data_IF_216917896499
#
_entry.id   IF_216917896499
#
_cell.length_a   1.000
_cell.length_b   1.000
_cell.length_c   1.000
_cell.angle_alpha   90.00
_cell.angle_beta   90.00
_cell.angle_gamma   90.00
#
_symmetry.space_group_name_H-M   'P 1'
#
loop_
_entity.id
_entity.type
_entity.pdbx_description
1 polymer ?
#
# COMPACT_ATOMS: atom_id res chain seq x y z
N UNK A 1 11.31 19.60 16.24
CA UNK A 1 10.88 20.44 14.58
C UNK A 1 9.95 21.13 15.23
N UNK A 2 10.50 22.75 15.25
CA UNK A 2 9.52 23.30 15.68
C UNK A 2 8.61 23.62 14.25
N UNK A 3 7.37 23.55 14.59
CA UNK A 3 5.78 23.39 14.13
C UNK A 3 5.19 24.91 13.82
N UNK A 4 5.86 25.57 12.52
CA UNK A 4 5.63 27.28 11.96
C UNK A 4 3.88 27.20 12.59
N UNK A 5 3.37 28.03 12.20
CA UNK A 5 1.50 28.06 12.31
C UNK A 5 1.35 28.91 11.53
N UNK A 6 1.03 28.90 10.23
CA UNK A 6 0.78 29.02 8.86
C UNK A 6 -0.94 30.02 9.32
N UNK A 7 -1.07 30.94 9.17
CA UNK A 7 -2.72 31.66 9.68
C UNK A 7 -2.76 32.57 7.56
N UNK A 8 -3.76 31.81 6.81
CA UNK A 8 -4.50 31.87 6.06
C UNK A 8 -5.69 33.09 6.14
N UNK A 9 -5.51 33.85 4.99
CA UNK A 9 -6.59 34.93 5.09
C UNK A 9 -7.01 34.75 3.92
N UNK A 10 -8.40 34.54 3.46
CA UNK A 10 -9.18 34.71 2.08
C UNK A 10 -9.68 35.76 2.67
N UNK A 11 -10.23 37.00 1.81
CA UNK A 11 -10.80 37.86 1.36
C UNK A 11 -11.68 37.88 -0.01
N UNK A 12 -12.99 38.04 0.79
CA UNK A 12 -14.10 37.72 0.06
C UNK A 12 -14.87 39.02 0.35
N UNK A 13 -15.19 39.87 -0.60
CA UNK A 13 -16.27 41.23 -0.56
C UNK A 13 -15.67 41.51 0.74
N UNK A 14 -13.80 42.32 0.77
CA UNK A 14 -13.51 42.91 2.02
C UNK A 14 -13.64 41.95 3.51
N UNK A 15 -14.18 41.08 3.39
CA UNK A 15 -14.51 40.03 4.70
C UNK A 15 -13.55 39.20 4.82
N UNK A 16 -13.03 39.68 5.64
CA UNK A 16 -11.63 38.09 6.23
C UNK A 16 -11.85 37.17 6.96
N UNK A 17 -11.98 35.52 5.88
CA UNK A 17 -11.93 34.84 6.07
C UNK A 17 -10.57 33.93 7.09
N UNK A 18 -11.11 33.33 8.16
CA UNK A 18 -9.87 32.69 8.85
C UNK A 18 -10.19 31.33 8.61
N UNK A 19 -9.14 30.98 8.18
CA UNK A 19 -9.16 29.40 8.25
C UNK A 19 -8.47 28.47 9.41
N UNK A 20 -8.76 27.87 10.66
CA UNK A 20 -8.39 27.96 11.93
C UNK A 20 -8.40 26.45 11.42
N UNK A 21 -7.56 25.60 12.11
CA UNK A 21 -7.01 24.45 12.57
C UNK A 21 -7.84 24.16 13.42
N UNK A 22 -8.85 22.97 13.34
CA UNK A 22 -9.42 22.54 14.69
C UNK A 22 -8.38 22.23 16.04
N UNK A 23 -9.05 23.49 16.91
CA UNK A 23 -7.46 22.98 18.27
C UNK A 23 -7.94 22.09 18.54
N UNK A 24 -9.40 21.24 18.91
CA UNK A 24 -9.55 19.72 19.36
C UNK A 24 -8.61 18.87 18.85
N UNK A 25 -8.46 18.73 17.34
CA UNK A 25 -7.91 17.97 16.42
C UNK A 25 -6.44 18.44 16.92
N UNK A 26 -6.09 19.59 16.97
CA UNK A 26 -4.36 19.21 17.48
C UNK A 26 -4.04 19.10 18.80
N UNK A 27 -5.05 19.32 19.81
CA UNK A 27 -5.09 18.76 21.49
C UNK A 27 -4.81 17.11 21.45
N UNK A 28 -5.69 16.47 20.28
CA UNK A 28 -6.14 15.06 20.47
C UNK A 28 -4.68 14.57 19.47
N UNK A 29 -4.13 14.83 18.61
CA UNK A 29 -2.84 14.83 18.60
C UNK A 29 -2.17 14.89 19.30
N UNK A 30 -1.42 15.43 19.86
CA UNK A 30 -0.14 15.89 20.96
C UNK A 30 -0.61 15.03 21.96
N UNK A 31 -1.81 14.71 22.82
CA UNK A 31 -2.27 13.89 23.64
C UNK A 31 -1.76 12.11 23.12
N UNK A 32 -1.89 11.88 22.26
CA UNK A 32 -1.86 10.66 21.35
C UNK A 32 -0.55 10.11 21.25
N UNK A 33 -0.11 11.16 20.73
CA UNK A 33 1.71 10.62 20.48
C UNK A 33 2.65 11.46 21.31
N UNK A 34 1.92 11.80 22.41
CA UNK A 34 3.14 11.97 23.53
C UNK A 34 3.95 10.78 24.02
N UNK A 35 3.35 9.92 23.96
CA UNK A 35 3.99 8.87 24.75
C UNK A 35 4.07 7.01 23.86
N UNK A 36 4.15 7.97 22.50
CA UNK A 36 3.53 6.17 21.44
C UNK A 36 5.27 5.95 20.91
N UNK A 37 5.54 4.82 21.08
CA UNK A 37 6.31 4.36 20.49
C UNK A 37 6.39 3.66 19.05
N UNK A 38 6.98 4.17 17.95
CA UNK A 38 6.92 3.81 16.59
C UNK A 38 7.24 2.42 16.45
N UNK A 39 8.51 2.25 16.99
CA UNK A 39 9.46 0.97 16.91
C UNK A 39 8.65 -0.61 17.62
N UNK A 40 7.29 -0.04 18.00
CA UNK A 40 7.10 -1.41 18.76
C UNK A 40 5.65 -1.29 18.04
N UNK A 41 4.97 -2.69 17.40
CA UNK A 41 4.14 -3.73 16.89
C UNK A 41 2.61 -3.16 18.18
N UNK A 42 1.65 -2.48 17.38
CA UNK A 42 0.63 -2.12 18.49
C UNK A 42 -0.02 -3.20 18.20
N UNK A 43 -0.02 -4.20 19.48
CA UNK A 43 -0.70 -5.02 19.96
C UNK A 43 -1.33 -4.89 21.35
N UNK A 44 -2.33 -5.44 21.87
CA UNK A 44 -2.59 -5.69 23.35
C UNK A 44 -1.89 -6.75 24.26
N UNK A 45 -1.75 -7.97 23.43
CA UNK A 45 -0.83 -8.87 23.76
C UNK A 45 0.09 -9.33 23.27
N UNK A 46 1.44 -9.44 23.74
CA UNK A 46 2.31 -10.08 22.88
C UNK A 46 2.54 -11.12 22.04
N UNK A 47 1.32 -12.23 22.56
CA UNK A 47 1.00 -13.34 21.92
C UNK A 47 -0.13 -13.48 20.76
N UNK A 48 -1.00 -12.00 20.62
CA UNK A 48 -1.71 -11.93 19.86
C UNK A 48 -1.06 -11.91 18.26
N UNK A 49 -1.96 -11.93 17.44
CA UNK A 49 -1.66 -11.49 15.51
C UNK A 49 -1.75 -10.26 15.30
N UNK A 50 -1.14 -9.31 14.86
CA UNK A 50 -1.75 -8.04 13.78
C UNK A 50 -2.08 -8.39 12.37
N UNK A 51 -2.92 -8.45 12.43
CA UNK A 51 -3.75 -8.17 10.88
C UNK A 51 -3.52 -6.95 10.41
N UNK A 52 -2.72 -7.11 9.07
CA UNK A 52 -2.70 -6.19 7.95
C UNK A 52 -3.64 -6.43 6.85
N UNK A 53 -4.57 -5.65 6.24
CA UNK A 53 -4.92 -5.91 5.27
C UNK A 53 -4.31 -4.91 3.96
N UNK A 54 -3.96 -5.51 2.66
CA UNK A 54 -3.32 -4.92 1.44
C UNK A 54 -4.75 -5.36 0.59
N UNK A 55 -4.74 -3.61 -0.25
CA UNK A 55 -5.21 -4.06 -1.23
C UNK A 55 -4.59 -2.83 -2.32
N UNK A 56 -4.49 -3.78 -3.51
CA UNK A 56 -3.93 -2.72 -4.49
C UNK A 56 -4.72 -2.07 -5.40
N UNK A 57 -3.91 -0.70 -6.31
CA UNK A 57 -5.03 0.17 -6.92
C UNK A 57 -3.59 0.03 -8.12
N UNK A 58 -4.20 -0.39 -9.54
CA UNK A 58 -3.03 -0.12 -10.20
C UNK A 58 -3.75 1.06 -11.13
N UNK A 59 -2.90 2.45 -11.15
CA UNK A 59 -3.45 3.88 -11.99
C UNK A 59 -2.93 3.27 -13.66
N UNK A 60 -1.33 2.88 -13.53
CA UNK A 60 -1.39 2.69 -14.94
C UNK A 60 0.14 1.46 -15.60
N UNK A 61 0.57 0.89 -16.22
CA UNK A 61 1.09 0.24 -16.89
C UNK A 61 2.12 0.87 -17.34
N UNK A 62 3.44 1.03 -17.27
CA UNK A 62 4.36 2.63 -17.58
C UNK A 62 5.12 1.57 -18.46
N UNK A 63 5.38 0.20 -18.63
CA UNK A 63 6.96 -0.07 -19.72
C UNK A 63 6.53 -1.80 -18.77
N UNK A 64 6.55 -2.22 -20.27
CA UNK A 64 7.23 -3.84 -19.96
C UNK A 64 8.27 -3.72 -20.88
N UNK A 65 9.37 -3.93 -19.95
CA UNK A 65 10.70 -4.52 -20.61
C UNK A 65 11.24 -5.98 -20.95
N UNK A 66 10.74 -5.76 -22.48
CA UNK A 66 11.10 -7.30 -22.94
C UNK A 66 12.69 -7.86 -22.79
N UNK A 67 14.08 -6.95 -22.54
CA UNK A 67 15.03 -7.14 -22.49
C UNK A 67 15.67 -7.27 -21.14
N UNK A 68 15.13 -6.66 -20.36
CA UNK A 68 15.46 -6.16 -19.17
C UNK A 68 14.72 -7.27 -18.08
N UNK A 69 13.63 -7.94 -18.29
CA UNK A 69 12.65 -8.69 -17.71
C UNK A 69 12.11 -7.89 -16.49
N UNK A 70 11.85 -6.64 -16.67
CA UNK A 70 11.25 -6.00 -15.89
C UNK A 70 9.82 -5.67 -15.92
N UNK A 71 8.89 -5.62 -15.76
CA UNK A 71 7.53 -4.67 -15.59
C UNK A 71 7.44 -3.58 -14.65
N UNK A 72 7.45 -2.75 -14.80
CA UNK A 72 6.97 -0.91 -14.45
C UNK A 72 6.09 -0.58 -14.16
N UNK A 73 4.96 -1.11 -12.94
CA UNK A 73 3.98 -0.31 -12.62
C UNK A 73 3.02 1.06 -12.00
N UNK A 74 2.86 2.02 -12.47
CA UNK A 74 2.47 2.73 -11.23
C UNK A 74 1.07 2.25 -10.42
N UNK A 75 1.35 2.12 -9.22
CA UNK A 75 0.07 1.96 -8.03
C UNK A 75 -0.10 3.35 -7.71
N UNK A 76 -1.28 3.17 -7.46
CA UNK A 76 -2.23 4.45 -7.09
C UNK A 76 -1.55 5.52 -5.92
N UNK A 77 -0.63 6.07 -6.65
CA UNK A 77 0.13 6.40 -5.18
C UNK A 77 1.12 7.63 -5.75
N UNK A 78 0.50 8.97 -5.88
CA UNK A 78 1.47 9.96 -6.21
C UNK A 78 2.99 10.06 -5.39
N UNK A 79 3.68 9.88 -5.55
CA UNK A 79 5.03 10.78 -5.38
C UNK A 79 5.46 12.41 -5.24
N UNK A 80 5.65 13.17 -4.80
CA UNK A 80 6.90 13.82 -4.24
C UNK A 80 6.89 14.42 -2.80
N UNK A 81 8.23 14.06 -2.38
CA UNK A 81 8.45 13.92 -0.88
C UNK A 81 7.75 14.29 -0.30
N UNK A 82 7.58 13.56 0.67
CA UNK A 82 7.54 13.46 2.05
C UNK A 82 6.58 12.66 2.85
N UNK A 83 7.09 12.17 4.15
CA UNK A 83 5.76 11.05 5.16
C UNK A 83 4.32 10.91 4.40
N UNK A 84 4.26 10.27 4.32
CA UNK A 84 2.68 9.85 3.68
C UNK A 84 1.53 9.86 4.52
N UNK A 85 0.14 10.75 4.64
CA UNK A 85 -0.21 10.40 6.05
C UNK A 85 -0.77 9.94 6.31
N UNK A 86 -1.17 8.99 7.46
CA UNK A 86 -2.27 7.68 7.45
C UNK A 86 -3.38 8.62 8.10
N UNK A 87 -4.28 8.09 7.99
CA UNK A 87 -6.19 8.31 8.82
C UNK A 87 -6.01 7.45 9.52
N UNK A 88 -5.98 7.85 11.02
CA UNK A 88 -6.71 7.21 12.31
C UNK A 88 -8.15 7.73 12.32
N UNK A 89 -8.79 6.25 12.69
CA UNK A 89 -10.34 6.51 13.35
C UNK A 89 -10.35 6.47 14.47
N UNK A 90 -11.49 6.76 15.32
CA UNK A 90 -11.88 6.50 16.53
C UNK A 90 -11.59 5.09 17.47
N UNK A 91 -11.62 4.20 16.20
CA UNK A 91 -11.69 2.92 16.32
C UNK A 91 -10.19 2.31 16.69
N UNK A 92 -9.33 3.34 16.77
CA UNK A 92 -7.94 2.58 16.44
C UNK A 92 -7.73 1.85 14.94
N UNK A 93 -8.37 2.29 14.11
CA UNK A 93 -7.85 1.66 12.97
C UNK A 93 -7.12 2.53 11.84
N UNK A 94 -6.43 1.93 11.28
CA UNK A 94 -4.75 2.90 10.76
C UNK A 94 -5.33 2.51 9.24
N UNK A 95 -5.68 3.11 8.41
CA UNK A 95 -5.70 3.58 7.04
C UNK A 95 -4.66 4.29 6.16
N UNK A 96 -3.74 3.77 5.27
CA UNK A 96 -2.60 4.16 4.54
C UNK A 96 -2.55 3.53 3.51
N UNK A 97 -2.34 4.87 2.28
CA UNK A 97 -2.24 5.00 1.18
C UNK A 97 -1.03 5.50 0.65
N UNK A 98 0.15 4.78 0.66
CA UNK A 98 1.51 4.99 0.23
C UNK A 98 1.66 5.43 -1.08
N UNK A 99 2.38 6.15 -1.39
CA UNK A 99 2.95 6.90 -2.67
C UNK A 99 3.63 5.79 -3.25
N UNK A 100 4.05 5.16 -4.46
CA UNK A 100 5.05 4.29 -5.06
C UNK A 100 4.74 3.56 -6.50
N UNK A 101 6.07 3.66 -7.34
CA UNK A 101 5.96 3.02 -8.58
C UNK A 101 6.95 1.65 -7.70
N UNK A 102 6.25 0.57 -8.43
CA UNK A 102 7.18 -0.84 -8.40
C UNK A 102 7.65 -1.25 -9.69
N UNK A 103 8.83 -1.47 -9.50
CA UNK A 103 9.51 -2.46 -10.39
C UNK A 103 9.12 -4.10 -10.25
N UNK A 104 8.61 -5.03 -10.88
CA UNK A 104 8.54 -6.07 -11.06
C UNK A 104 9.41 -7.10 -11.90
N UNK A 105 10.31 -8.11 -11.00
CA UNK A 105 10.91 -9.20 -11.97
C UNK A 105 10.25 -10.05 -12.70
N UNK A 106 10.23 -10.19 -14.15
CA UNK A 106 9.38 -10.84 -14.99
C UNK A 106 9.97 -11.58 -15.63
N UNK A 107 9.86 -13.09 -15.70
CA UNK A 107 10.28 -14.04 -16.87
C UNK A 107 9.53 -13.95 -17.63
N UNK A 108 10.26 -13.50 -19.11
CA UNK A 108 9.51 -13.34 -20.55
C UNK A 108 9.82 -14.19 -21.48
N UNK A 109 9.13 -14.52 -21.59
CA UNK A 109 8.51 -16.02 -23.10
C UNK A 109 8.61 -15.06 -24.54
N UNK A 110 9.14 -15.35 -25.31
CA UNK A 110 9.23 -14.23 -26.61
C UNK A 110 9.45 -15.64 -27.84
N UNK A 111 8.46 -16.91 -27.64
CA UNK A 111 8.46 -17.63 -28.64
C UNK A 111 7.14 -17.54 -29.76
N UNK A 112 6.27 -16.66 -29.42
CA UNK A 112 5.23 -16.40 -30.01
C UNK A 112 4.46 -14.68 -30.41
N UNK A 113 6.29 -14.16 -30.30
CA UNK A 113 6.32 -12.61 -31.03
C UNK A 113 5.75 -12.48 -32.27
N UNK A 114 5.00 -11.65 -32.46
CA UNK A 114 4.75 -10.43 -31.44
C UNK A 114 3.09 -10.76 -30.92
N UNK A 115 2.71 -11.88 -30.52
CA UNK A 115 1.44 -12.31 -30.23
C UNK A 115 1.69 -13.34 -28.93
N UNK A 116 2.37 -13.01 -28.42
CA UNK A 116 2.77 -13.49 -27.08
C UNK A 116 2.27 -13.07 -25.70
N UNK A 117 1.86 -13.59 -25.26
CA UNK A 117 1.15 -13.36 -23.31
C UNK A 117 2.43 -13.37 -22.08
N UNK A 118 2.36 -12.16 -21.35
CA UNK A 118 3.30 -12.42 -20.58
C UNK A 118 2.30 -12.55 -18.55
N UNK A 119 3.59 -13.33 -17.99
CA UNK A 119 2.58 -13.43 -16.54
C UNK A 119 3.87 -12.81 -15.68
N UNK A 120 3.55 -11.72 -15.03
CA UNK A 120 4.50 -11.02 -14.28
C UNK A 120 3.68 -11.30 -12.56
N UNK A 121 4.82 -11.68 -12.10
CA UNK A 121 4.13 -11.81 -10.44
C UNK A 121 5.09 -10.15 -9.41
N UNK A 122 4.23 -9.76 -9.13
CA UNK A 122 4.48 -8.79 -7.89
C UNK A 122 4.16 -9.74 -5.98
N UNK A 123 5.19 -10.03 -5.39
CA UNK A 123 5.15 -10.29 -4.58
C UNK A 123 5.50 -9.00 -3.10
N UNK A 124 4.36 -9.27 -2.47
CA UNK A 124 4.28 -8.57 -0.90
C UNK A 124 4.35 -9.34 -0.12
N UNK A 125 5.08 -8.70 1.22
CA UNK A 125 5.52 -9.14 2.29
C UNK A 125 6.31 -8.49 3.25
N UNK A 126 6.19 -8.97 4.43
CA UNK A 126 6.68 -8.31 5.69
C UNK A 126 7.74 -9.03 5.76
N UNK A 127 8.75 -8.41 5.61
CA UNK A 127 10.18 -8.78 5.71
C UNK A 127 10.97 -8.49 7.46
N UNK A 128 10.45 -8.15 8.30
CA UNK A 128 10.89 -8.42 9.76
C UNK A 128 10.01 -8.97 10.73
N UNK A 129 9.11 -9.26 10.44
CA UNK A 129 7.87 -9.91 11.15
C UNK A 129 7.50 -11.05 9.97
N UNK A 130 7.31 -12.59 11.30
CA UNK A 130 6.92 -13.63 10.61
C UNK A 130 5.23 -13.89 10.36
N UNK A 131 5.29 -14.76 10.19
CA UNK A 131 3.76 -14.77 10.28
C UNK A 131 2.54 -15.28 11.49
N UNK A 132 3.25 -15.38 12.21
CA UNK A 132 3.12 -15.74 13.97
C UNK A 132 2.39 -14.06 14.15
N UNK A 133 3.08 -13.17 13.42
CA UNK A 133 3.48 -11.78 14.57
C UNK A 133 2.70 -10.61 13.62
N UNK A 134 3.02 -10.95 11.99
CA UNK A 134 1.97 -10.18 11.55
C UNK A 134 1.41 -11.23 10.19
N UNK A 135 0.03 -11.05 10.32
CA UNK A 135 -0.69 -11.83 8.88
C UNK A 135 -1.09 -10.75 8.28
N UNK A 136 -0.60 -10.68 7.17
CA UNK A 136 -0.94 -10.08 5.84
C UNK A 136 -1.86 -11.00 5.01
N UNK A 137 -3.29 -9.99 4.64
CA UNK A 137 -4.52 -10.48 3.86
C UNK A 137 -4.88 -9.94 3.02
N UNK A 138 -5.64 -10.50 2.24
CA UNK A 138 -6.21 -9.36 0.84
C UNK A 138 -6.95 -8.70 1.70
N UNK A 139 -7.62 -7.59 1.43
CA UNK A 139 -8.41 -6.48 1.51
C UNK A 139 -10.36 -6.85 0.96
N UNK A 140 -9.84 -7.98 0.39
CA UNK A 140 -11.33 -8.53 -0.64
C UNK A 140 -11.00 -10.05 -0.36
N UNK A 141 -10.31 -10.68 1.10
CA UNK A 141 -9.94 -12.08 0.90
C UNK A 141 -11.24 -12.48 1.87
N UNK A 142 -11.64 -13.56 0.93
CA UNK A 142 -12.80 -14.20 2.10
C UNK A 142 -12.48 -14.62 2.97
N UNK A 143 -13.27 -15.43 3.82
CA UNK A 143 -12.90 -16.45 5.59
C UNK A 143 -12.52 -18.04 4.56
N UNK A 144 -11.09 -18.73 4.72
CA UNK A 144 -11.10 -19.79 4.15
C UNK A 144 -11.11 -19.89 2.92
N UNK A 145 -10.48 -18.38 1.86
CA UNK A 145 -9.98 -18.73 0.43
C UNK A 145 -8.62 -17.73 0.47
N UNK A 146 -7.83 -18.27 -0.12
CA UNK A 146 -6.16 -17.96 -0.26
C UNK A 146 -6.44 -17.00 -1.88
N UNK A 147 -7.40 -17.31 -2.80
CA UNK A 147 -7.49 -17.19 -4.01
C UNK A 147 -8.27 -15.82 -4.31
N UNK A 148 -8.49 -14.73 -4.49
CA UNK A 148 -8.85 -13.71 -4.53
C UNK A 148 -9.07 -13.35 -6.67
N UNK A 149 -10.13 -13.83 -7.20
CA UNK A 149 -9.83 -13.55 -8.55
C UNK A 149 -9.27 -12.08 -9.59
N UNK A 150 -9.93 -10.89 -8.78
CA UNK A 150 -9.71 -9.68 -9.34
C UNK A 150 -8.95 -9.23 -7.94
N UNK A 151 -7.48 -9.24 -7.72
CA UNK A 151 -7.07 -9.10 -6.73
C UNK A 151 -6.51 -7.06 -6.94
N UNK A 152 -6.37 -6.64 -7.84
CA UNK A 152 -6.36 -5.39 -7.77
C UNK A 152 -7.39 -4.85 -8.40
N UNK A 153 -7.33 -3.45 -7.62
CA UNK A 153 -8.65 -2.68 -8.39
C UNK A 153 -8.25 -1.47 -9.74
N UNK A 154 -8.58 -2.00 -10.91
CA UNK A 154 -8.64 -1.67 -11.96
C UNK A 154 -9.45 -0.58 -12.71
N UNK A 155 -10.35 0.21 -11.29
CA UNK A 155 -11.42 1.34 -11.75
C UNK A 155 -10.75 2.79 -12.15
N UNK A 156 -9.54 2.84 -11.49
CA UNK A 156 -8.93 4.37 -12.30
C UNK A 156 -7.31 3.75 -12.90
N UNK A 157 -7.73 2.91 -13.98
CA UNK A 157 -6.69 2.26 -14.51
C UNK A 157 -6.45 3.16 -16.34
N UNK A 158 -5.20 3.87 -16.06
CA UNK A 158 -5.36 4.00 -17.48
C UNK A 158 -4.82 3.16 -18.46
N UNK A 159 -5.68 2.49 -19.76
CA UNK A 159 -5.21 2.28 -20.49
C UNK A 159 -3.48 1.87 -21.48
N UNK A 160 -2.95 0.84 -21.24
CA UNK A 160 -1.67 1.20 -22.51
C UNK A 160 -2.02 1.33 -23.63
N UNK A 161 -0.81 1.74 -24.36
CA UNK A 161 -1.22 1.30 -25.59
C UNK A 161 -1.14 0.07 -26.41
N UNK A 162 0.16 -0.52 -25.54
CA UNK A 162 0.93 -1.55 -26.18
C UNK A 162 0.65 -3.08 -25.24
N UNK A 163 -0.52 -2.98 -24.33
CA UNK A 163 -0.46 -4.06 -23.46
C UNK A 163 -2.13 -3.88 -23.18
N UNK A 164 -2.40 -4.97 -22.93
CA UNK A 164 -3.79 -5.51 -22.40
C UNK A 164 -3.34 -6.20 -21.38
N UNK A 165 -3.98 -5.84 -20.24
CA UNK A 165 -4.20 -6.51 -19.15
C UNK A 165 -5.73 -7.81 -19.08
N UNK A 166 -5.21 -8.78 -19.10
CA UNK A 166 -6.20 -10.04 -19.08
C UNK A 166 -6.75 -10.67 -17.74
N UNK A 167 -6.31 -10.38 -16.60
CA UNK A 167 -6.44 -10.92 -15.39
C UNK A 167 -5.28 -10.51 -14.52
N UNK A 168 -5.83 -10.16 -13.27
CA UNK A 168 -4.69 -9.61 -11.98
C UNK A 168 -5.31 -10.49 -10.71
N UNK A 169 -5.06 -11.77 -10.82
CA UNK A 169 -5.39 -13.03 -9.35
C UNK A 169 -4.70 -12.12 -8.23
N UNK A 170 -4.98 -12.16 -7.22
CA UNK A 170 -4.29 -12.32 -5.68
C UNK A 170 -4.29 -13.73 -5.40
N UNK A 171 -2.96 -14.23 -4.79
CA UNK A 171 -2.84 -15.30 -3.95
C UNK A 171 -2.51 -15.16 -2.53
N UNK A 172 -3.06 -15.39 -1.57
CA UNK A 172 -2.08 -15.44 0.11
C UNK A 172 -0.79 -16.65 -0.22
N UNK A 173 -0.27 -16.67 -0.07
CA UNK A 173 1.16 -17.81 0.48
C UNK A 173 1.71 -17.60 1.75
N UNK A 174 2.31 -18.99 2.09
CA UNK A 174 2.90 -19.03 3.30
C UNK A 174 4.80 -19.56 3.14
N UNK A 175 5.05 -18.80 2.81
CA UNK A 175 6.80 -19.42 2.50
C UNK A 175 7.39 -19.78 3.76
N UNK A 176 8.48 -20.58 3.83
CA UNK A 176 9.27 -20.86 4.91
C UNK A 176 10.90 -20.15 3.97
N UNK A 177 11.56 -19.80 4.97
CA UNK A 177 13.13 -19.39 4.21
C UNK A 177 13.62 -20.12 4.95
N UNK A 178 14.77 -20.27 4.04
CA UNK A 178 16.42 -21.55 4.81
C UNK A 178 16.93 -20.82 5.98
N UNK A 179 16.76 -19.38 6.28
CA UNK A 179 17.25 -18.50 7.67
C UNK A 179 16.35 -18.92 8.30
N UNK A 180 14.98 -18.96 8.79
CA UNK A 180 14.39 -18.99 9.56
C UNK A 180 13.39 -20.36 9.80
N UNK A 181 13.00 -20.60 10.96
CA UNK A 181 12.34 -21.76 10.89
C UNK A 181 10.96 -21.15 11.18
N UNK A 182 10.23 -20.01 11.35
CA UNK A 182 8.69 -19.61 10.88
C UNK A 182 8.60 -19.48 9.31
N UNK A 183 7.52 -19.54 9.71
CA UNK A 183 7.00 -18.68 8.08
C UNK A 183 6.66 -17.31 8.08
N UNK A 184 6.93 -17.28 6.78
CA UNK A 184 6.14 -15.65 6.34
C UNK A 184 5.12 -15.82 6.10
N UNK A 185 4.21 -14.79 6.03
CA UNK A 185 2.72 -14.79 5.20
C UNK A 185 3.23 -13.69 4.42
N UNK A 186 2.71 -13.72 2.54
CA UNK A 186 2.38 -12.64 1.78
C UNK A 186 1.47 -12.87 0.84
#
# INVERSE_FOLDING_TARGET
>A
WLKQALRLYLYINNNKICFEANPDVKRLYDDLLSNYNRLIRPVTNVSDILTVRLGLKLSQLMEVNLKNQVMTTNLWVEQVTLMTKATLKYTGEVNWKPPAIYKSSCEINVEYFPFDEQTCFMKFGSWTYNGAQVDLKHMDQSPGSSLVHVGIDLSEFYLSVEWDILEVPATRNEEYYPCCPEPFSG
#
